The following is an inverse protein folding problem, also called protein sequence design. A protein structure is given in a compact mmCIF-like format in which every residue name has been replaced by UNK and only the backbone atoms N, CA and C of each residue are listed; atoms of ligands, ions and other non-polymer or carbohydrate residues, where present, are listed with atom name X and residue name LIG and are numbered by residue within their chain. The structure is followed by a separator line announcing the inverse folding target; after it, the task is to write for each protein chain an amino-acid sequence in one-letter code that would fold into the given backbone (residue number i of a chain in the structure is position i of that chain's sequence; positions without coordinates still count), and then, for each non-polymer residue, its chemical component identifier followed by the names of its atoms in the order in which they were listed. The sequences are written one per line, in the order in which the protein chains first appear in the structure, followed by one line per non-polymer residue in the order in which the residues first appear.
data_IF_456476927463
#
_entry.id   IF_456476927463
#
_cell.length_a   1.000
_cell.length_b   1.000
_cell.length_c   1.000
_cell.angle_alpha   90.00
_cell.angle_beta   90.00
_cell.angle_gamma   90.00
#
_symmetry.space_group_name_H-M   'P 1'
#
loop_
_entity.id
_entity.type
_entity.pdbx_description
1 polymer ?
#
# COMPACT_ATOMS: atom_id res chain seq x y z
N UNK A 1 -10.02 -19.57 -6.79
CA UNK A 1 -10.82 -18.62 -5.86
C UNK A 1 -11.52 -17.59 -6.62
N UNK A 2 -12.26 -17.00 -6.70
CA UNK A 2 -13.22 -15.83 -7.41
C UNK A 2 -12.80 -14.55 -6.97
N UNK A 3 -11.67 -14.29 -7.73
CA UNK A 3 -11.16 -12.88 -7.58
C UNK A 3 -12.24 -11.80 -7.94
N UNK A 4 -13.25 -11.91 -8.51
CA UNK A 4 -14.09 -10.60 -9.08
C UNK A 4 -15.37 -10.85 -7.63
N UNK A 5 -15.47 -11.77 -7.39
CA UNK A 5 -16.48 -11.96 -6.04
C UNK A 5 -15.38 -11.58 -4.76
N UNK A 6 -14.26 -11.51 -4.54
CA UNK A 6 -14.02 -11.40 -3.59
C UNK A 6 -13.49 -9.39 -3.94
N UNK A 7 -12.91 -8.76 -5.29
CA UNK A 7 -13.28 -7.56 -5.12
C UNK A 7 -13.76 -6.85 -4.83
N UNK A 8 -15.02 -7.52 -4.27
CA UNK A 8 -16.63 -7.00 -4.60
C UNK A 8 -16.49 -6.33 -3.13
N UNK A 9 -15.57 -6.51 -2.05
CA UNK A 9 -15.61 -6.73 -0.61
C UNK A 9 -14.35 -5.32 -0.47
N UNK A 10 -13.63 -4.85 -2.04
CA UNK A 10 -12.50 -4.07 -1.61
C UNK A 10 -13.06 -2.87 -0.96
N UNK A 11 -11.82 -2.11 -0.34
CA UNK A 11 -11.79 -1.11 0.19
C UNK A 11 -12.34 -0.04 -0.74
N UNK A 12 -13.49 0.83 0.02
CA UNK A 12 -12.89 2.33 -1.45
C UNK A 12 -11.69 3.55 -0.21
N UNK A 13 -10.69 3.52 -0.82
CA UNK A 13 -9.72 4.45 -0.64
C UNK A 13 -9.70 5.47 -0.55
N UNK A 14 -9.56 6.27 0.29
CA UNK A 14 -9.18 7.87 0.21
C UNK A 14 -7.72 8.45 -0.22
N UNK A 15 -7.86 9.32 -0.58
CA UNK A 15 -6.21 9.28 -1.08
C UNK A 15 -6.24 10.96 -1.03
N UNK A 16 -4.88 11.64 -0.73
CA UNK A 16 -4.98 13.07 -0.71
C UNK A 16 -5.41 13.36 -2.11
N UNK A 17 -5.47 14.57 -2.53
CA UNK A 17 -5.74 15.60 -3.61
C UNK A 17 -4.55 15.30 -4.67
N UNK A 18 -3.15 15.80 -3.65
CA UNK A 18 -2.37 15.67 -4.61
C UNK A 18 -1.24 14.61 -4.31
N UNK A 19 -1.76 13.52 -4.29
CA UNK A 19 -1.49 12.37 -4.05
C UNK A 19 -0.75 11.62 -5.32
N UNK A 20 0.93 11.32 -5.55
CA UNK A 20 1.17 11.28 -6.70
C UNK A 20 1.12 10.15 -6.83
N UNK A 21 1.14 8.55 -6.05
CA UNK A 21 0.99 7.55 -6.23
C UNK A 21 -0.66 6.81 -6.01
N UNK A 22 -0.69 5.91 -6.60
CA UNK A 22 -1.80 4.89 -6.76
C UNK A 22 -1.50 3.52 -6.85
N UNK A 23 -2.56 2.68 -6.55
CA UNK A 23 -2.16 1.17 -6.52
C UNK A 23 -1.90 0.79 -7.51
N UNK A 24 -0.85 -0.04 -7.99
CA UNK A 24 -0.83 -0.38 -9.20
C UNK A 24 -1.25 -1.76 -9.74
N UNK A 25 -1.08 -2.66 -8.20
CA UNK A 25 -1.36 -3.94 -7.78
C UNK A 25 -2.12 -4.79 -6.99
N UNK A 26 -2.74 -5.33 -6.67
CA UNK A 26 -3.22 -6.08 -5.30
C UNK A 26 -3.23 -7.69 -5.30
N UNK A 27 -2.81 -7.88 -4.32
CA UNK A 27 -2.30 -9.55 -4.45
C UNK A 27 -4.03 -9.47 -3.36
N UNK A 28 -4.62 -11.16 -3.49
CA UNK A 28 -5.85 -11.47 -2.99
C UNK A 28 -5.63 -12.77 -2.19
N UNK A 29 -6.22 -12.85 -1.05
CA UNK A 29 -5.89 -13.78 -0.09
C UNK A 29 -7.37 -14.37 0.49
N UNK A 30 -7.53 -15.66 0.97
CA UNK A 30 -8.43 -15.77 1.88
C UNK A 30 -8.25 -16.59 2.75
N UNK A 31 -8.00 -15.98 3.99
CA UNK A 31 -7.41 -16.39 5.35
C UNK A 31 -8.54 -17.10 6.20
N UNK A 32 -8.99 -18.47 7.08
CA UNK A 32 -9.36 -18.92 7.92
C UNK A 32 -8.57 -18.77 9.48
N UNK A 33 -9.54 -19.46 10.46
CA UNK A 33 -8.81 -19.88 11.70
C UNK A 33 -7.74 -20.12 11.65
N UNK A 34 -6.94 -19.90 12.59
CA UNK A 34 -5.06 -20.57 12.51
C UNK A 34 -4.25 -20.35 11.28
N UNK A 35 -4.73 -19.68 10.39
CA UNK A 35 -4.04 -19.57 9.48
C UNK A 35 -2.77 -17.95 8.96
N UNK A 36 -1.94 -18.53 8.69
CA UNK A 36 -0.87 -17.39 8.52
C UNK A 36 -1.33 -16.13 7.93
N UNK A 37 -1.03 -15.01 7.70
CA UNK A 37 -1.20 -14.13 6.01
C UNK A 37 0.46 -14.30 5.71
N UNK A 38 0.07 -14.58 4.01
CA UNK A 38 0.73 -14.86 3.33
C UNK A 38 2.10 -13.55 3.10
N UNK A 39 1.46 -12.34 3.59
CA UNK A 39 1.89 -11.40 2.79
C UNK A 39 2.46 -9.92 4.02
N UNK A 40 1.96 -11.25 5.40
CA UNK A 40 2.34 -9.61 6.72
C UNK A 40 2.50 -10.55 7.67
N UNK A 41 3.27 -10.41 8.77
CA UNK A 41 3.86 -10.61 9.90
C UNK A 41 2.91 -11.16 10.92
N UNK A 42 1.72 -11.85 10.33
CA UNK A 42 0.27 -12.03 11.55
C UNK A 42 -0.30 -13.66 11.33
N UNK A 43 -0.93 -14.03 12.49
CA UNK A 43 -1.73 -14.86 12.03
C UNK A 43 -2.96 -14.76 12.81
N UNK A 44 -4.14 -15.67 12.42
CA UNK A 44 -5.78 -15.19 12.54
C UNK A 44 -5.76 -16.56 13.33
N UNK A 45 -5.15 -16.50 14.94
CA UNK A 45 -5.09 -17.71 15.65
C UNK A 45 -6.84 -17.42 15.96
N UNK A 46 -7.77 -17.03 16.18
CA UNK A 46 -9.08 -16.96 16.55
C UNK A 46 -9.64 -16.10 16.05
N UNK A 47 -10.84 -16.49 14.88
CA UNK A 47 -11.65 -15.33 14.67
C UNK A 47 -13.03 -15.69 15.66
N UNK A 48 -13.73 -14.72 15.43
CA UNK A 48 -15.37 -14.62 16.07
C UNK A 48 -16.03 -15.97 15.26
N UNK A 49 -16.74 -16.72 16.04
CA UNK A 49 -17.67 -17.80 15.82
C UNK A 49 -18.78 -17.32 14.08
N UNK A 50 -18.90 -16.11 14.29
CA UNK A 50 -19.85 -15.84 12.91
C UNK A 50 -18.95 -15.44 11.77
N UNK A 51 -18.02 -15.52 11.92
CA UNK A 51 -16.71 -14.92 11.11
C UNK A 51 -16.48 -16.50 10.13
N UNK A 52 -16.69 -16.47 9.10
CA UNK A 52 -16.34 -17.41 7.91
C UNK A 52 -14.88 -17.27 7.28
N UNK A 53 -14.44 -16.38 6.67
CA UNK A 53 -13.04 -15.96 6.84
C UNK A 53 -12.84 -14.84 6.97
N UNK A 54 -11.44 -14.30 6.64
CA UNK A 54 -11.22 -12.82 6.06
C UNK A 54 -10.22 -12.69 4.64
N UNK A 55 -10.64 -11.82 4.44
CA UNK A 55 -10.40 -11.48 2.40
C UNK A 55 -8.75 -9.94 3.41
N UNK A 56 -7.91 -11.03 2.50
CA UNK A 56 -6.53 -10.09 2.48
C UNK A 56 -6.21 -9.34 1.09
N UNK A 57 -5.94 -7.83 1.18
CA UNK A 57 -6.15 -7.16 0.55
C UNK A 57 -4.39 -6.76 0.22
N UNK A 58 -3.24 -7.32 -0.13
CA UNK A 58 -2.29 -6.91 0.16
C UNK A 58 -2.27 -5.58 -1.31
N UNK A 59 -2.07 -4.32 -1.08
CA UNK A 59 -2.10 -3.56 -2.29
C UNK A 59 -0.64 -2.87 -1.91
N UNK A 60 0.04 -3.10 -3.76
CA UNK A 60 0.87 -2.32 -4.00
C UNK A 60 1.19 -1.34 -4.73
N UNK A 61 2.24 -0.36 -4.43
CA UNK A 61 2.94 0.31 -4.69
C UNK A 61 4.14 0.40 -5.32
N UNK A 62 4.75 1.21 -6.85
CA UNK A 62 5.72 0.86 -7.07
C UNK A 62 6.39 1.83 -6.48
N UNK A 63 5.99 2.88 -5.57
CA UNK A 63 6.13 3.79 -4.57
C UNK A 63 5.62 4.25 -3.47
N UNK A 64 6.28 4.19 -2.27
CA UNK A 64 6.51 4.94 -1.27
C UNK A 64 6.58 6.48 -1.42
N UNK A 65 6.38 7.22 -0.93
CA UNK A 65 6.87 8.69 -0.98
C UNK A 65 8.50 8.88 -0.64
N UNK A 66 9.22 7.78 0.62
CA UNK A 66 10.37 7.77 1.38
C UNK A 66 11.14 6.59 0.40
N UNK A 67 10.16 6.09 -0.19
CA UNK A 67 11.19 4.71 -0.65
C UNK A 67 10.73 4.04 -1.86
N UNK A 68 11.57 3.74 -2.78
CA UNK A 68 11.10 2.87 -3.63
C UNK A 68 10.03 1.11 -3.21
N UNK A 69 9.02 0.73 -3.89
CA UNK A 69 8.53 -0.11 -3.34
C UNK A 69 7.37 -0.26 -2.02
N UNK A 70 6.64 -0.23 -2.44
CA UNK A 70 5.17 -0.56 -1.08
C UNK A 70 4.43 -1.55 -0.69
N UNK A 71 3.96 -2.20 0.49
CA UNK A 71 2.80 -3.21 0.72
C UNK A 71 2.32 -3.13 1.65
N UNK A 72 1.07 -2.50 1.49
CA UNK A 72 0.24 -1.73 2.54
C UNK A 72 -1.04 -3.19 2.61
N UNK A 73 -2.31 -3.59 3.33
CA UNK A 73 -2.80 -4.33 3.50
C UNK A 73 -3.92 -3.98 4.58
N UNK A 74 -5.14 -4.86 3.73
CA UNK A 74 -6.58 -4.14 4.18
C UNK A 74 -7.17 -5.49 4.01
N UNK A 75 -7.43 -5.86 5.70
CA UNK A 75 -8.37 -7.32 6.09
C UNK A 75 -9.83 -6.67 6.47
N UNK A 76 -10.33 -7.80 5.72
CA UNK A 76 -12.05 -7.97 5.96
C UNK A 76 -12.21 -9.07 6.22
N UNK A 77 -13.24 -9.05 6.89
CA UNK A 77 -13.65 -10.59 8.09
C UNK A 77 -15.26 -10.51 7.40
N UNK A 78 -15.44 -11.29 6.90
CA UNK A 78 -16.36 -11.56 6.35
C UNK A 78 -17.28 -13.03 7.07
N UNK A 79 -18.41 -12.35 7.41
CA UNK A 79 -19.62 -12.94 8.09
C UNK A 79 -20.15 -14.56 7.60
N UNK A 80 -20.61 -15.47 7.83
CA UNK A 80 -21.02 -16.70 7.55
C UNK A 80 -22.59 -16.31 6.33
N UNK A 81 -23.08 -15.10 7.10
CA UNK A 81 -24.05 -14.60 5.36
C UNK A 81 -23.52 -13.64 4.49
N UNK A 82 -22.29 -13.45 4.54
CA UNK A 82 -21.61 -12.67 3.66
C UNK A 82 -21.64 -11.18 4.20
N UNK A 83 -22.11 -10.76 4.96
CA UNK A 83 -21.99 -9.70 5.50
C UNK A 83 -20.29 -9.47 5.89
N UNK A 84 -19.78 -7.81 5.82
CA UNK A 84 -18.58 -7.42 6.52
C UNK A 84 -19.09 -7.36 8.00
N UNK A 85 -18.05 -8.20 8.84
CA UNK A 85 -18.27 -8.59 10.02
C UNK A 85 -17.38 -7.35 10.76
N UNK A 86 -16.16 -6.76 10.21
CA UNK A 86 -15.28 -6.29 10.99
C UNK A 86 -13.88 -5.81 9.80
N UNK A 87 -13.05 -5.24 10.07
CA UNK A 87 -12.05 -4.90 8.90
C UNK A 87 -10.77 -4.43 10.33
N UNK A 88 -9.65 -4.53 9.64
CA UNK A 88 -8.44 -3.83 9.81
C UNK A 88 -7.59 -3.68 8.87
N UNK A 89 -6.69 -2.45 9.02
CA UNK A 89 -5.71 -2.12 7.96
C UNK A 89 -4.56 -1.99 8.48
N UNK A 90 -3.29 -2.21 7.73
CA UNK A 90 -1.93 -1.51 8.54
C UNK A 90 -1.38 -0.01 8.57
N UNK A 91 -0.63 -0.02 9.09
CA UNK A 91 -0.05 1.32 9.82
C UNK A 91 0.94 1.40 10.16
N UNK A 92 2.41 1.67 9.27
CA UNK A 92 3.61 1.19 9.53
C UNK A 92 4.26 0.45 10.44
N UNK A 93 4.05 -0.50 9.80
CA UNK A 93 4.75 -2.05 10.21
C UNK A 93 3.48 -2.66 11.05
N UNK A 94 2.72 -2.13 11.80
CA UNK A 94 1.50 -2.94 12.85
C UNK A 94 0.29 -2.64 11.85
N UNK A 95 -0.97 -3.38 12.46
CA UNK A 95 -2.16 -3.00 11.82
C UNK A 95 -3.47 -2.36 13.02
N UNK A 96 -4.13 -1.86 12.29
CA UNK A 96 -5.24 -1.69 13.54
C UNK A 96 -7.18 -1.58 13.00
N UNK A 97 -7.80 -1.61 14.03
CA UNK A 97 -9.52 -1.14 13.37
C UNK A 97 -9.63 -0.30 12.42
N UNK A 98 -10.03 -0.82 11.60
CA UNK A 98 -10.26 -0.37 10.00
C UNK A 98 -11.89 -0.14 10.02
N UNK A 99 -12.92 -0.74 10.60
CA UNK A 99 -14.33 -0.14 10.92
C UNK A 99 -14.50 0.46 12.23
N UNK A 100 -15.23 1.70 12.28
CA UNK A 100 -15.43 2.61 12.98
C UNK A 100 -16.54 1.79 13.53
N UNK A 101 -16.62 2.27 15.05
CA UNK A 101 -17.57 1.23 16.42
C UNK A 101 -19.15 1.18 16.00
N UNK A 102 -19.19 2.90 14.77
CA UNK A 102 -20.73 3.22 14.75
C UNK A 102 -20.61 2.46 13.08
N UNK A 103 -19.64 2.09 12.86
CA UNK A 103 -19.98 1.38 11.23
C UNK A 103 -20.61 2.72 10.44
N UNK A 104 -20.15 3.76 10.73
CA UNK A 104 -20.55 5.26 9.74
C UNK A 104 -19.40 4.82 8.33
N UNK A 105 -18.41 4.26 8.44
CA UNK A 105 -17.45 4.16 7.53
C UNK A 105 -17.78 2.60 6.50
N UNK A 106 -18.78 2.09 6.84
CA UNK A 106 -19.39 0.75 6.02
C UNK A 106 -20.52 1.16 5.28
N UNK A 107 -20.24 0.94 3.95
CA UNK A 107 -21.36 1.04 2.94
C UNK A 107 -21.46 -0.40 2.40
N UNK A 108 -22.40 -1.07 3.05
CA UNK A 108 -22.75 -2.16 2.35
C UNK A 108 -22.01 -3.74 2.82
N UNK A 109 -20.80 -3.67 1.81
CA UNK A 109 -19.47 -4.55 2.06
C UNK A 109 -18.62 -3.71 2.06
N UNK A 110 -18.38 -2.71 1.81
CA UNK A 110 -17.52 -1.25 1.24
C UNK A 110 -17.18 -1.18 2.13
N UNK A 111 -15.86 -0.81 3.20
CA UNK A 111 -15.11 -0.14 4.06
C UNK A 111 -14.81 1.14 3.36
N UNK A 112 -14.74 2.32 3.98
CA UNK A 112 -13.94 3.45 4.03
C UNK A 112 -13.39 3.77 4.63
N UNK A 113 -11.66 3.90 3.66
CA UNK A 113 -10.33 3.55 4.71
C UNK A 113 -9.42 5.08 3.87
N UNK A 114 -9.03 6.23 4.91
CA UNK A 114 -8.14 7.24 4.46
C UNK A 114 -6.68 6.20 4.31
N UNK A 115 -5.91 6.67 3.03
CA UNK A 115 -4.72 6.82 2.92
C UNK A 115 -3.61 8.08 3.55
N UNK A 116 -2.67 7.92 4.11
CA UNK A 116 -1.89 8.77 4.51
C UNK A 116 -0.66 9.45 3.36
N UNK A 117 -1.07 10.65 3.41
CA UNK A 117 -0.25 10.92 1.98
C UNK A 117 1.07 10.78 2.16
N UNK A 118 1.75 9.97 1.05
CA UNK A 118 2.97 9.45 0.49
C UNK A 118 3.56 8.41 1.11
N UNK A 119 2.46 8.16 2.46
CA UNK A 119 3.28 7.29 3.14
C UNK A 119 2.20 5.87 3.14
N UNK A 120 1.22 5.91 2.51
CA UNK A 120 -0.01 4.74 2.40
C UNK A 120 0.04 3.74 3.49
N UNK A 121 -0.11 3.72 4.68
CA UNK A 121 -1.16 3.47 5.94
C UNK A 121 -1.78 3.92 5.94
N UNK A 122 -3.27 3.05 6.66
CA UNK A 122 -4.52 3.44 6.48
C UNK A 122 -5.14 3.65 8.05
N UNK A 123 -5.92 4.62 7.65
CA UNK A 123 -6.88 4.62 8.74
C UNK A 123 -8.15 5.00 8.43
N UNK A 124 -9.51 4.51 8.94
CA UNK A 124 -11.06 5.00 9.11
C UNK A 124 -11.03 6.79 9.37
N UNK A 125 -10.20 7.19 10.17
CA UNK A 125 -10.26 9.01 10.12
C UNK A 125 -9.15 9.09 9.88
N UNK A 126 -9.14 10.34 8.92
CA UNK A 126 -7.97 11.15 8.15
C UNK A 126 -6.68 11.61 9.33
N UNK A 127 -7.96 12.19 10.48
CA UNK A 127 -7.12 13.09 11.20
C UNK A 127 -6.03 12.24 12.34
N UNK A 128 -6.01 11.31 11.81
CA UNK A 128 -4.90 9.99 12.49
C UNK A 128 -3.72 10.72 11.99
N UNK A 129 -3.56 10.97 10.63
CA UNK A 129 -2.47 11.35 10.04
C UNK A 129 -1.71 13.03 10.66
N UNK A 130 -2.78 13.63 10.49
CA UNK A 130 -2.28 14.93 11.03
C UNK A 130 -1.30 14.99 12.51
N UNK A 131 -1.37 13.45 13.17
CA UNK A 131 -1.24 13.83 14.59
C UNK A 131 -0.18 13.10 14.43
N UNK A 132 0.62 12.35 13.46
CA UNK A 132 2.35 11.96 13.44
C UNK A 132 3.49 13.21 13.07
N UNK A 133 4.31 13.07 13.83
CA UNK A 133 5.21 14.67 13.76
C UNK A 133 6.03 14.58 12.42
N UNK A 134 5.89 13.79 11.52
CA UNK A 134 6.58 14.03 10.12
C UNK A 134 5.71 14.23 8.99
N UNK A 135 4.12 13.96 9.17
CA UNK A 135 3.19 14.60 8.11
C UNK A 135 3.59 14.96 7.67
N UNK A 136 4.75 16.66 7.35
CA UNK A 136 4.49 17.28 6.88
C UNK A 136 6.13 17.26 5.54
N UNK A 137 6.77 16.57 6.36
CA UNK A 137 8.30 16.59 6.10
C UNK A 137 8.81 15.36 5.50
N UNK A 138 8.14 14.28 5.66
CA UNK A 138 8.08 13.32 4.93
C UNK A 138 7.68 13.27 3.58
N UNK A 139 6.68 13.94 2.99
CA UNK A 139 6.01 14.55 1.74
C UNK A 139 7.24 15.48 0.72
N UNK A 140 8.32 15.95 1.17
CA UNK A 140 9.03 17.04 0.68
C UNK A 140 10.77 17.02 1.13
N UNK A 141 10.94 17.47 2.12
CA UNK A 141 12.02 17.24 2.59
C UNK A 141 13.09 15.52 2.97
N UNK A 142 12.21 15.45 3.32
CA UNK A 142 12.30 13.87 3.63
C UNK A 142 11.42 12.64 2.51
N UNK A 143 11.24 12.97 1.49
CA UNK A 143 11.27 12.27 0.07
C UNK A 143 12.26 11.52 -0.16
N UNK A 144 11.89 10.38 -0.76
CA UNK A 144 13.18 9.23 -0.88
C UNK A 144 14.34 9.05 0.22
N UNK A 145 13.93 9.65 1.50
CA UNK A 145 14.89 9.48 2.32
C UNK A 145 15.30 7.60 2.86
N UNK A 146 14.80 6.87 2.43
CA UNK A 146 14.87 5.46 2.50
C UNK A 146 15.28 4.80 1.99
N UNK A 147 15.24 5.48 0.60
CA UNK A 147 16.30 4.58 -0.88
C UNK A 147 15.21 3.46 -1.49
N UNK A 148 15.81 2.36 -1.10
CA UNK A 148 15.24 1.21 -1.68
C UNK A 148 14.92 0.18 -0.93
N UNK A 149 13.44 0.34 -0.01
CA UNK A 149 13.47 -0.83 1.07
C UNK A 149 12.25 -2.09 0.44
N UNK A 150 12.81 -3.02 1.14
CA UNK A 150 12.53 -4.46 0.29
C UNK A 150 12.19 -5.19 1.43
N UNK A 151 11.32 -6.21 1.12
CA UNK A 151 10.53 -7.12 2.20
C UNK A 151 11.64 -8.00 2.59
N UNK A 152 11.58 -8.32 3.89
CA UNK A 152 12.52 -9.66 4.26
C UNK A 152 13.00 -10.47 3.30
N UNK A 153 11.74 -10.86 2.95
CA UNK A 153 12.45 -12.43 2.04
C UNK A 153 13.04 -12.34 0.62
N UNK A 154 13.05 -10.84 0.34
CA UNK A 154 13.61 -10.42 -1.34
C UNK A 154 15.47 -9.57 -0.42
N UNK A 155 15.07 -9.46 0.67
CA UNK A 155 16.20 -8.87 0.94
C UNK A 155 17.34 -9.93 0.96
N UNK A 156 16.79 -10.73 1.44
CA UNK A 156 17.89 -11.84 1.56
C UNK A 156 18.49 -12.20 0.29
N UNK A 157 17.82 -11.81 -1.26
CA UNK A 157 18.87 -12.39 -1.79
C UNK A 157 20.23 -11.29 -2.30
N UNK A 158 20.21 -10.33 -1.42
CA UNK A 158 21.30 -9.50 -1.38
C UNK A 158 21.56 -8.63 -2.53
N UNK A 159 20.88 -8.42 -3.28
CA UNK A 159 21.13 -7.88 -4.45
C UNK A 159 21.27 -6.06 -4.89
N UNK A 160 21.06 -5.57 -3.45
CA UNK A 160 21.19 -4.17 -3.90
C UNK A 160 22.32 -3.32 -2.86
N UNK A 161 23.17 -2.08 -2.84
CA UNK A 161 23.84 -1.50 -2.29
C UNK A 161 23.45 0.24 -2.25
N UNK A 162 24.08 0.94 -1.75
CA UNK A 162 24.07 2.62 -1.57
C UNK A 162 24.20 3.10 -2.70
N UNK A 163 25.01 2.63 -3.41
CA UNK A 163 24.67 3.13 -4.57
C UNK A 163 22.99 3.18 -5.05
N UNK A 164 22.55 2.74 -5.69
CA UNK A 164 20.93 1.81 -5.43
C UNK A 164 19.92 2.66 -4.78
N UNK A 165 20.43 2.95 -3.02
CA UNK A 165 19.42 3.53 -2.24
C UNK A 165 19.59 4.71 -2.65
N UNK A 166 20.95 5.94 -3.18
CA UNK A 166 21.13 7.31 -3.34
C UNK A 166 20.55 7.27 -4.44
N UNK A 167 20.44 6.49 -6.08
CA UNK A 167 19.92 7.01 -6.98
C UNK A 167 18.27 6.98 -6.66
N UNK A 168 18.07 6.30 -5.84
CA UNK A 168 16.19 6.39 -5.54
C UNK A 168 15.98 7.51 -4.91
N UNK A 169 17.06 7.52 -3.75
CA UNK A 169 16.65 9.21 -3.37
C UNK A 169 16.73 10.44 -3.88
N UNK A 170 17.44 10.25 -4.84
CA UNK A 170 17.69 11.53 -5.84
C UNK A 170 16.86 11.52 -6.36
N UNK A 171 16.27 10.11 -7.18
CA UNK A 171 14.96 10.67 -8.30
C UNK A 171 13.62 11.01 -7.03
N UNK A 172 13.18 10.70 -6.16
CA UNK A 172 12.27 10.50 -5.63
C UNK A 172 11.97 11.81 -4.86
N UNK A 173 13.30 12.80 -4.41
CA UNK A 173 13.63 14.25 -4.35
C UNK A 173 12.75 14.67 -5.12
N UNK A 174 13.39 14.41 -6.62
CA UNK A 174 13.51 15.44 -7.97
C UNK A 174 12.12 15.59 -8.46
N UNK A 175 11.01 14.22 -8.42
CA UNK A 175 10.20 14.19 -9.68
C UNK A 175 8.69 13.94 -8.27
N UNK A 176 8.76 13.08 -7.56
CA UNK A 176 7.79 13.30 -6.54
C UNK A 176 7.19 14.01 -4.78
N UNK A 177 8.12 14.39 -4.47
CA UNK A 177 8.10 15.57 -3.75
C UNK A 177 6.69 16.63 -3.89
N UNK A 178 5.74 16.62 -2.83
CA UNK A 178 4.63 17.24 -2.51
C UNK A 178 4.19 17.95 -1.33
N UNK A 179 3.64 18.89 -1.13
CA UNK A 179 2.80 19.57 -0.21
C UNK A 179 1.08 19.03 -0.31
N UNK A 180 1.22 17.99 0.83
CA UNK A 180 -0.55 17.29 0.83
C UNK A 180 -1.31 18.32 1.62
N UNK A 181 -2.56 18.72 0.46
CA UNK A 181 -3.17 19.16 1.09
C UNK A 181 -4.10 18.87 2.10
N UNK A 182 -4.68 17.76 2.74
CA UNK A 182 -4.98 16.73 3.61
C UNK A 182 -6.70 16.98 2.96
N UNK A 183 -7.14 17.34 1.95
CA UNK A 183 -8.52 17.03 1.28
C UNK A 183 -8.55 15.60 0.58
N UNK A 184 -9.24 14.69 0.97
CA UNK A 184 -9.43 13.55 0.27
C UNK A 184 -10.32 13.20 -0.40
N UNK A 185 -10.09 12.55 -1.35
CA UNK A 185 -11.12 12.25 -2.87
C UNK A 185 -10.69 10.87 -2.87
N UNK A 186 -12.23 10.09 -3.21
CA UNK A 186 -12.35 8.85 -3.13
C UNK A 186 -11.52 8.03 -4.54
N UNK A 187 -11.20 7.09 -4.23
CA UNK A 187 -10.50 6.01 -5.05
C UNK A 187 -11.35 4.95 -5.33
N UNK A 188 -12.33 4.56 -5.99
CA UNK A 188 -12.95 3.36 -5.48
C UNK A 188 -12.32 1.89 -5.80
N UNK A 189 -11.61 1.10 -5.31
CA UNK A 189 -10.69 0.40 -6.08
C UNK A 189 -11.34 -0.99 -6.44
N UNK A 190 -12.87 -1.63 -6.07
CA UNK A 190 -13.12 -2.45 -6.70
C UNK A 190 -13.75 -2.33 -8.19
N UNK A 191 -13.50 -1.07 -8.54
CA UNK A 191 -13.93 -0.81 -9.99
C UNK A 191 -12.45 -1.00 -11.15
N UNK A 192 -11.33 -1.12 -10.31
CA UNK A 192 -10.12 -1.37 -10.98
C UNK A 192 -9.78 -2.95 -11.07
N UNK A 193 -11.09 -3.55 -11.75
CA UNK A 193 -11.10 -5.07 -11.70
C UNK A 193 -9.97 -5.62 -12.33
N UNK A 194 -8.86 -5.24 -13.30
CA UNK A 194 -7.44 -5.75 -13.36
C UNK A 194 -6.81 -5.52 -12.67
N UNK A 195 -6.55 -4.68 -11.88
CA UNK A 195 -5.65 -4.70 -10.77
C UNK A 195 -5.68 -6.04 -9.59
N UNK A 196 -6.34 -6.68 -9.62
CA UNK A 196 -6.63 -8.07 -8.71
C UNK A 196 -6.14 -9.35 -9.13
N UNK A 197 -5.50 -9.56 -8.48
CA UNK A 197 -4.83 -10.86 -8.72
C UNK A 197 -4.45 -12.02 -7.52
N UNK A 198 -4.88 -13.23 -7.65
CA UNK A 198 -3.79 -13.99 -6.57
C UNK A 198 -3.23 -13.57 -6.30
N UNK A 199 -2.33 -13.30 -4.76
CA UNK A 199 -1.46 -13.23 -3.88
C UNK A 199 0.03 -13.45 -4.37
N UNK A 200 -0.19 -15.08 -4.64
CA UNK A 200 1.08 -15.66 -5.61
C UNK A 200 1.12 -15.26 -6.52
N UNK A 201 0.91 -14.57 -7.51
CA UNK A 201 0.70 -14.07 -8.90
C UNK A 201 1.79 -12.45 -8.35
N UNK A 202 0.80 -11.53 -7.52
CA UNK A 202 1.56 -10.74 -7.13
C UNK A 202 2.94 -10.68 -6.59
N UNK A 203 3.45 -11.66 -6.07
CA UNK A 203 4.58 -12.27 -5.11
C UNK A 203 5.51 -12.36 -5.90
N UNK A 204 5.14 -13.37 -7.18
CA UNK A 204 6.14 -13.41 -8.52
C UNK A 204 6.54 -12.01 -9.23
N UNK A 205 5.59 -11.30 -9.14
CA UNK A 205 5.21 -10.16 -10.35
C UNK A 205 6.68 -8.80 -9.56
N UNK A 206 6.56 -8.92 -7.81
CA UNK A 206 6.97 -7.46 -7.16
C UNK A 206 8.61 -7.72 -7.43
N UNK A 207 9.14 -8.27 -7.37
CA UNK A 207 10.87 -8.31 -8.41
C UNK A 207 11.01 -7.53 -9.45
N UNK A 208 10.33 -8.34 -10.43
CA UNK A 208 10.42 -7.26 -12.16
C UNK A 208 9.95 -6.09 -12.07
N UNK A 209 8.73 -5.95 -10.80
CA UNK A 209 8.62 -4.22 -11.22
C UNK A 209 9.41 -3.79 -10.55
N UNK A 210 9.69 -4.27 -9.60
CA UNK A 210 11.23 -3.22 -8.43
C UNK A 210 12.43 -3.15 -9.67
N UNK A 211 13.05 -4.01 -10.36
CA UNK A 211 13.75 -4.31 -11.62
C UNK A 211 13.62 -2.94 -12.50
N UNK A 212 12.28 -3.19 -12.92
CA UNK A 212 11.97 -2.41 -13.77
C UNK A 212 11.68 -1.03 -13.76
N UNK A 213 10.82 -0.23 -12.42
CA UNK A 213 11.34 1.02 -11.89
C UNK A 213 12.82 1.78 -11.42
N UNK A 214 13.84 0.74 -11.33
CA UNK A 214 15.07 0.85 -11.08
C UNK A 214 15.79 1.03 -12.31
N UNK A 215 15.11 0.41 -13.59
CA UNK A 215 15.97 0.84 -14.83
C UNK A 215 15.19 2.04 -15.13
N UNK A 216 14.13 2.44 -15.14
CA UNK A 216 13.25 4.11 -15.23
C UNK A 216 14.30 4.95 -14.74
N UNK A 217 14.70 4.75 -13.41
CA UNK A 217 15.49 6.16 -12.55
C UNK A 217 16.93 5.77 -13.07
N UNK A 218 17.76 4.92 -13.37
CA UNK A 218 19.27 4.77 -13.95
C UNK A 218 18.45 5.27 -15.16
N UNK A 219 17.53 5.71 -15.99
CA UNK A 219 17.63 6.02 -17.46
C UNK A 219 17.31 7.72 -17.12
N UNK A 220 16.43 8.01 -16.56
CA UNK A 220 16.24 9.48 -16.22
C UNK A 220 17.36 10.07 -15.70
N UNK A 221 17.69 9.76 -14.73
CA UNK A 221 19.01 10.43 -14.01
C UNK A 221 20.39 10.42 -15.47
N UNK A 222 20.77 9.52 -15.68
CA UNK A 222 21.51 9.67 -16.69
C UNK A 222 21.25 11.12 -17.76
N UNK A 223 20.11 10.96 -18.03
CA UNK A 223 19.84 11.95 -19.06
C UNK A 223 19.84 12.77 -18.91
N UNK A 224 19.36 12.98 -17.54
CA UNK A 224 19.62 14.41 -17.12
C UNK A 224 21.21 15.26 -16.54
N UNK A 225 22.30 14.53 -16.85
CA UNK A 225 23.09 14.30 -16.77
C UNK A 225 23.92 15.05 -17.94
N UNK A 226 23.74 14.28 -18.93
CA UNK A 226 23.87 14.83 -20.05
C UNK A 226 23.79 16.42 -20.85
N UNK A 227 21.82 16.41 -20.20
CA UNK A 227 21.81 17.87 -20.66
C UNK A 227 22.03 18.86 -19.83
N UNK A 228 23.28 18.42 -18.83
CA UNK A 228 23.40 20.10 -17.88
C UNK A 228 24.84 19.69 -17.85
N UNK A 229 25.34 19.13 -18.91
CA UNK A 229 27.30 19.54 -19.30
C UNK A 229 27.41 20.01 -21.12
N UNK A 230 25.97 20.42 -21.18
CA UNK A 230 25.88 20.80 -22.97
C UNK A 230 25.16 22.75 -23.06
N UNK A 231 25.41 23.26 -21.24
CA UNK A 231 24.87 24.42 -20.95
C UNK A 231 26.14 25.56 -21.14
#
# INVERSE_FOLDING_TARGET
MDIKHLASYAPRLFFDQKEPFYPVRVGVSVLREGEQSPSFRRKFERLDAIVDYVIEFAIYWDYDIQHLYELEHVWIYVGKDGAVVDAEASFHGKYMKALLPDRSNLEGKTASLYSQPGKHAFSPLPIIFELLPNVRTATDRDAGLDGLTLPEWYKALGQYDEETNVLVRAYQQAYHRFTPSFEFVPYELAEREPLFVPWETLYEEIPERIEAELAIIRHTLSGSTENEEGR
#
